data_IF_766501539039
#
_entry.id   IF_766501539039
#
_cell.length_a   1.000
_cell.length_b   1.000
_cell.length_c   1.000
_cell.angle_alpha   90.00
_cell.angle_beta   90.00
_cell.angle_gamma   90.00
#
_symmetry.space_group_name_H-M   'P 1'
#
loop_
_entity.id
_entity.type
_entity.pdbx_description
1 polymer ?
#
# COMPACT_ATOMS: atom_id res chain seq x y z
N UNK A 1 -44.94 -32.29 -73.29
CA UNK A 1 -45.82 -31.58 -72.09
C UNK A 1 -45.63 -31.73 -70.46
N UNK A 2 -43.90 -31.99 -70.44
CA UNK A 2 -43.71 -32.12 -68.59
C UNK A 2 -42.36 -31.10 -68.76
N UNK A 3 -41.73 -30.79 -68.98
CA UNK A 3 -40.52 -29.67 -69.20
C UNK A 3 -41.17 -28.02 -68.35
N UNK A 4 -42.33 -27.67 -68.62
CA UNK A 4 -42.60 -26.42 -67.83
C UNK A 4 -43.08 -26.26 -66.33
N UNK A 5 -43.56 -27.75 -66.00
CA UNK A 5 -44.06 -27.93 -64.25
C UNK A 5 -42.97 -28.46 -63.90
N UNK A 6 -41.36 -28.73 -63.76
CA UNK A 6 -40.02 -28.62 -62.85
C UNK A 6 -39.87 -26.95 -62.72
N UNK A 7 -40.05 -26.29 -63.53
CA UNK A 7 -39.39 -24.59 -63.74
C UNK A 7 -40.42 -24.39 -62.53
N UNK A 8 -41.71 -24.31 -62.39
CA UNK A 8 -42.58 -23.79 -61.51
C UNK A 8 -42.42 -24.09 -59.99
N UNK A 9 -42.09 -25.77 -60.01
CA UNK A 9 -41.97 -26.49 -58.79
C UNK A 9 -40.06 -26.06 -57.95
N UNK A 10 -39.62 -25.49 -58.71
CA UNK A 10 -37.97 -24.86 -58.01
C UNK A 10 -38.10 -23.90 -58.11
N UNK A 11 -38.96 -23.00 -58.49
CA UNK A 11 -38.76 -21.28 -58.36
C UNK A 11 -40.00 -21.32 -56.80
N UNK A 12 -40.74 -22.16 -56.59
CA UNK A 12 -41.64 -22.46 -55.38
C UNK A 12 -40.51 -22.76 -53.95
N UNK A 13 -39.90 -23.68 -54.37
CA UNK A 13 -38.67 -24.13 -53.49
C UNK A 13 -37.92 -23.14 -52.79
N UNK A 14 -36.95 -21.94 -53.39
CA UNK A 14 -36.27 -21.19 -53.23
C UNK A 14 -37.05 -19.88 -52.82
N UNK A 15 -38.21 -19.95 -52.49
CA UNK A 15 -38.59 -18.72 -51.92
C UNK A 15 -38.88 -19.21 -50.34
N UNK A 16 -38.79 -20.82 -50.35
CA UNK A 16 -38.96 -20.86 -48.76
C UNK A 16 -38.13 -20.92 -47.84
N UNK A 17 -36.68 -20.95 -48.52
CA UNK A 17 -35.44 -20.40 -47.68
C UNK A 17 -35.09 -19.19 -46.90
N UNK A 18 -36.21 -17.89 -47.39
CA UNK A 18 -35.14 -16.72 -46.99
C UNK A 18 -36.14 -16.19 -45.56
N UNK A 19 -37.17 -16.69 -44.96
CA UNK A 19 -37.49 -16.05 -43.84
C UNK A 19 -37.34 -16.28 -42.57
N UNK A 20 -36.38 -16.30 -42.30
CA UNK A 20 -35.59 -16.61 -40.72
C UNK A 20 -34.16 -15.78 -40.52
N UNK A 21 -34.28 -14.26 -40.72
CA UNK A 21 -33.31 -13.39 -39.71
C UNK A 21 -33.77 -12.86 -38.66
N UNK A 22 -33.93 -13.96 -37.77
CA UNK A 22 -33.75 -13.49 -36.34
C UNK A 22 -32.91 -12.62 -36.25
N UNK A 23 -33.00 -11.65 -36.08
CA UNK A 23 -31.76 -10.55 -35.44
C UNK A 23 -31.92 -10.63 -33.74
N UNK A 24 -30.44 -10.83 -33.51
CA UNK A 24 -30.52 -11.76 -32.18
C UNK A 24 -29.77 -10.32 -31.43
N UNK A 25 -31.20 -9.48 -30.68
CA UNK A 25 -30.89 -8.44 -29.74
C UNK A 25 -29.94 -8.71 -28.80
N UNK A 26 -29.04 -8.14 -29.00
CA UNK A 26 -28.05 -8.31 -27.80
C UNK A 26 -28.34 -8.18 -26.63
N UNK A 27 -28.61 -9.22 -25.59
CA UNK A 27 -29.32 -9.23 -24.21
C UNK A 27 -28.13 -7.52 -23.55
N UNK A 28 -29.06 -6.49 -23.55
CA UNK A 28 -28.80 -5.31 -22.80
C UNK A 28 -27.88 -5.84 -21.48
N UNK A 29 -26.65 -5.87 -21.39
CA UNK A 29 -25.74 -6.02 -19.93
C UNK A 29 -26.30 -5.56 -19.23
N UNK A 30 -26.73 -6.15 -18.23
CA UNK A 30 -26.97 -5.06 -17.14
C UNK A 30 -26.40 -4.26 -16.76
N UNK A 31 -26.87 -2.49 -16.30
CA UNK A 31 -25.52 -1.75 -16.50
C UNK A 31 -25.05 -1.90 -14.92
N UNK A 32 -23.79 -2.61 -15.11
CA UNK A 32 -23.44 -3.01 -13.18
C UNK A 32 -23.82 -1.56 -12.17
N UNK A 33 -24.41 -1.84 -11.75
CA UNK A 33 -24.95 -1.03 -10.64
C UNK A 33 -23.38 -0.44 -9.91
N UNK A 34 -23.49 0.97 -9.80
CA UNK A 34 -22.33 1.52 -9.12
C UNK A 34 -21.69 1.38 -7.54
N UNK A 35 -20.63 0.03 -8.33
CA UNK A 35 -20.32 -0.66 -6.96
C UNK A 35 -20.21 0.08 -5.59
N UNK A 36 -20.21 0.01 -4.21
CA UNK A 36 -20.23 0.75 -2.96
C UNK A 36 -18.71 1.27 -3.27
N UNK A 37 -18.94 2.60 -3.01
CA UNK A 37 -18.16 3.78 -3.04
C UNK A 37 -17.16 2.65 -1.77
N UNK A 38 -15.62 2.68 -2.05
CA UNK A 38 -14.91 1.83 -0.64
C UNK A 38 -14.81 3.59 -0.18
N UNK A 39 -15.11 2.81 1.29
CA UNK A 39 -14.97 3.80 2.33
C UNK A 39 -13.55 3.75 2.80
N UNK A 40 -12.40 4.64 2.94
CA UNK A 40 -10.91 3.88 3.42
C UNK A 40 -11.44 3.97 4.88
N UNK A 41 -10.51 2.69 5.59
CA UNK A 41 -10.57 2.52 7.12
C UNK A 41 -9.83 3.50 7.82
N UNK A 42 -10.11 4.02 9.00
CA UNK A 42 -9.58 4.77 9.88
C UNK A 42 -8.25 4.14 10.88
N UNK A 43 -7.07 3.61 10.01
CA UNK A 43 -6.17 3.16 10.15
C UNK A 43 -5.07 4.03 11.07
N UNK A 44 -4.69 3.05 12.35
CA UNK A 44 -3.27 3.62 13.07
C UNK A 44 -2.37 3.14 13.21
N UNK A 45 -0.76 3.82 13.17
CA UNK A 45 0.20 2.88 12.73
C UNK A 45 0.54 3.08 14.51
N UNK A 46 1.09 1.97 15.17
CA UNK A 46 1.30 1.58 15.95
C UNK A 46 3.16 1.10 16.40
N UNK A 47 3.99 1.58 16.91
CA UNK A 47 4.94 0.39 17.49
C UNK A 47 5.02 0.28 18.95
N UNK A 48 4.83 -0.84 19.32
CA UNK A 48 4.61 -1.00 20.78
C UNK A 48 3.11 -0.39 21.47
N UNK A 49 3.21 0.64 21.93
CA UNK A 49 1.80 1.53 22.36
C UNK A 49 1.85 2.81 21.99
N UNK A 50 3.15 3.21 21.11
CA UNK A 50 3.00 4.47 20.65
C UNK A 50 2.68 5.02 19.32
N UNK A 51 2.06 6.09 18.81
CA UNK A 51 1.30 6.29 17.42
C UNK A 51 1.63 7.67 16.93
N UNK A 52 1.93 7.51 15.91
CA UNK A 52 1.31 9.32 15.38
C UNK A 52 3.01 10.23 15.17
N UNK A 53 3.12 11.57 15.54
CA UNK A 53 4.46 11.96 15.63
C UNK A 53 4.38 12.35 17.03
N UNK A 54 5.67 12.19 17.76
CA UNK A 54 5.52 11.98 19.21
C UNK A 54 7.07 12.34 19.26
N UNK A 55 7.49 12.34 20.65
CA UNK A 55 8.96 12.19 20.83
C UNK A 55 8.92 11.59 22.24
N UNK A 56 10.00 11.15 22.36
CA UNK A 56 10.76 9.95 23.53
C UNK A 56 12.13 10.51 23.97
N UNK A 57 12.31 9.70 25.01
CA UNK A 57 14.16 9.66 25.19
C UNK A 57 14.47 8.76 24.26
N UNK A 58 15.77 8.90 24.57
CA UNK A 58 16.66 7.81 23.68
C UNK A 58 16.23 6.35 24.14
N UNK A 59 16.23 6.55 25.54
CA UNK A 59 15.89 4.40 25.53
C UNK A 59 14.36 4.14 25.36
N UNK A 60 13.64 4.33 25.67
CA UNK A 60 12.54 4.02 24.92
C UNK A 60 12.37 4.16 23.82
N UNK A 61 13.06 5.01 22.32
CA UNK A 61 13.17 4.54 21.55
C UNK A 61 14.03 3.44 21.01
N UNK A 62 14.97 3.22 21.92
CA UNK A 62 15.65 1.81 21.92
C UNK A 62 14.86 1.09 21.64
N UNK A 63 14.34 0.83 22.84
CA UNK A 63 13.42 -0.31 23.04
C UNK A 63 12.36 -0.34 21.71
N UNK A 64 11.43 0.48 21.80
CA UNK A 64 10.72 -0.01 20.60
C UNK A 64 11.32 -0.05 19.16
N UNK A 65 12.28 0.21 18.71
CA UNK A 65 12.48 -0.14 17.55
C UNK A 65 12.77 -1.64 17.47
N UNK A 66 12.97 -2.44 18.08
CA UNK A 66 12.61 -3.65 18.26
C UNK A 66 11.34 -4.57 18.02
N UNK A 67 10.60 -3.60 18.31
CA UNK A 67 9.21 -4.41 18.33
C UNK A 67 8.13 -4.18 16.55
N UNK A 68 7.95 -5.32 16.66
CA UNK A 68 7.25 -4.82 15.01
C UNK A 68 6.22 -3.68 14.68
N UNK A 69 6.17 -3.26 13.94
CA UNK A 69 5.24 -1.94 13.19
C UNK A 69 3.80 -2.70 13.15
N UNK A 70 2.69 -2.14 13.77
CA UNK A 70 1.49 -2.75 13.65
C UNK A 70 0.15 -1.79 13.24
N UNK A 71 -0.67 -2.51 12.36
CA UNK A 71 -1.80 -1.61 11.88
C UNK A 71 -3.10 -1.90 12.26
N UNK A 72 -3.83 -1.22 12.91
CA UNK A 72 -5.15 -1.34 13.49
C UNK A 72 -5.69 -0.33 12.88
N UNK A 73 -7.51 -0.58 12.90
CA UNK A 73 -8.48 0.30 12.77
C UNK A 73 -9.26 0.51 14.42
N UNK A 74 -10.40 1.10 14.35
CA UNK A 74 -10.71 1.76 15.31
C UNK A 74 -11.78 0.86 15.93
N UNK A 75 -11.68 -0.70 14.93
CA UNK A 75 -12.36 -1.98 15.52
C UNK A 75 -11.05 -2.90 16.18
N UNK A 76 -9.87 -2.75 16.42
CA UNK A 76 -8.60 -2.97 16.83
C UNK A 76 -8.46 -4.34 15.97
N UNK A 77 -8.81 -4.85 14.19
CA UNK A 77 -8.92 -4.94 13.66
C UNK A 77 -6.99 -5.02 13.40
N UNK A 78 -6.09 -6.37 13.30
CA UNK A 78 -4.81 -6.20 12.54
C UNK A 78 -4.96 -6.11 11.00
N UNK A 79 -4.36 -5.44 10.09
CA UNK A 79 -3.99 -5.34 8.81
C UNK A 79 -2.60 -5.95 8.42
N UNK A 80 -2.68 -7.01 7.62
CA UNK A 80 -1.17 -7.31 6.70
C UNK A 80 -0.48 -6.62 6.09
N UNK A 81 1.15 -6.07 6.68
CA UNK A 81 2.03 -5.35 6.21
C UNK A 81 2.14 -5.52 4.72
N UNK A 82 1.89 -4.93 3.66
CA UNK A 82 2.52 -5.03 2.20
C UNK A 82 4.23 -4.79 2.10
N UNK A 83 4.14 -3.60 2.58
CA UNK A 83 5.14 -2.64 2.88
C UNK A 83 5.71 -1.51 3.63
N UNK A 84 6.13 -0.90 3.85
CA UNK A 84 6.80 0.59 4.35
C UNK A 84 8.10 1.17 4.22
N UNK A 85 8.21 2.38 3.94
CA UNK A 85 9.66 2.87 4.12
C UNK A 85 10.08 3.36 5.38
N UNK A 86 11.73 3.17 5.91
CA UNK A 86 11.64 3.77 7.12
C UNK A 86 12.89 4.56 6.76
N UNK A 87 13.26 5.55 7.29
CA UNK A 87 14.23 6.77 7.54
C UNK A 87 14.65 7.05 9.17
N UNK A 88 16.21 6.47 9.16
CA UNK A 88 16.65 7.40 10.83
C UNK A 88 17.73 8.17 10.54
N UNK A 89 17.11 9.66 10.90
CA UNK A 89 17.90 10.34 10.68
C UNK A 89 19.01 10.67 12.14
N UNK A 90 20.19 11.01 11.57
CA UNK A 90 21.44 10.85 12.70
C UNK A 90 21.81 12.43 12.50
N UNK A 91 22.58 12.81 13.74
CA UNK A 91 23.06 13.73 14.53
C UNK A 91 24.48 13.61 14.52
N UNK A 92 25.40 13.60 13.58
CA UNK A 92 26.84 14.11 13.81
C UNK A 92 27.64 15.13 14.32
N UNK A 93 28.78 15.26 14.83
CA UNK A 93 30.05 16.06 14.81
C UNK A 93 30.76 16.22 13.96
N UNK A 94 30.91 17.29 12.86
CA UNK A 94 32.06 17.32 11.89
C UNK A 94 32.79 18.47 12.53
N UNK A 95 34.22 18.29 12.36
CA UNK A 95 35.41 19.36 12.42
C UNK A 95 35.78 19.78 11.28
N UNK A 96 35.89 20.55 11.39
CA UNK A 96 36.18 22.18 10.04
C UNK A 96 37.94 21.71 10.03
N UNK A 97 38.46 21.25 9.34
CA UNK A 97 39.82 20.90 9.52
C UNK A 97 40.66 22.46 9.04
N UNK A 98 40.21 23.69 8.46
CA UNK A 98 40.68 25.19 8.49
C UNK A 98 40.35 25.46 10.23
N UNK A 99 39.51 25.77 10.16
CA UNK A 99 38.81 26.35 11.94
C UNK A 99 39.10 25.65 13.01
N UNK A 100 39.50 24.26 12.82
CA UNK A 100 39.61 23.38 14.17
C UNK A 100 37.81 23.42 15.20
N UNK A 101 36.95 23.62 14.28
CA UNK A 101 35.25 24.83 14.94
C UNK A 101 34.52 22.86 14.88
N UNK A 102 34.18 22.51 15.64
CA UNK A 102 33.14 21.31 15.51
C UNK A 102 31.87 21.97 15.12
N UNK A 103 31.13 21.15 14.37
CA UNK A 103 29.64 21.60 14.01
C UNK A 103 28.57 20.48 13.45
N UNK A 104 27.37 20.35 14.21
CA UNK A 104 26.55 19.50 13.75
C UNK A 104 25.97 19.75 12.95
N UNK A 105 26.38 17.91 12.36
CA UNK A 105 25.83 17.56 10.32
C UNK A 105 24.88 16.67 10.77
N UNK A 106 23.37 16.35 10.01
CA UNK A 106 22.73 15.52 9.90
C UNK A 106 22.49 14.77 8.85
N UNK A 107 22.93 13.68 8.85
CA UNK A 107 22.99 12.73 8.01
C UNK A 107 21.68 11.66 8.19
N UNK A 108 21.27 10.81 7.09
CA UNK A 108 19.82 10.06 6.80
C UNK A 108 20.20 8.75 6.20
N UNK A 109 20.12 7.92 6.84
CA UNK A 109 20.05 6.46 6.36
C UNK A 109 18.08 6.01 6.26
N UNK A 110 17.69 5.94 4.68
CA UNK A 110 16.41 5.20 4.33
C UNK A 110 16.68 3.79 3.49
N UNK A 111 15.55 3.35 3.68
CA UNK A 111 15.17 1.98 3.22
C UNK A 111 13.88 1.50 3.29
N UNK A 112 13.58 0.52 2.22
CA UNK A 112 12.05 0.37 1.64
C UNK A 112 11.77 -1.15 2.33
N UNK A 113 11.13 -2.16 3.33
CA UNK A 113 10.76 -3.06 4.02
C UNK A 113 9.69 -3.72 3.65
N UNK A 114 9.74 -5.25 3.83
CA UNK A 114 7.94 -5.90 3.48
C UNK A 114 7.83 -6.56 4.63
N UNK A 115 8.88 -6.46 5.63
CA UNK A 115 8.30 -7.58 6.41
C UNK A 115 9.05 -6.14 8.18
N UNK A 116 8.48 -6.56 9.05
CA UNK A 116 8.34 -6.12 10.49
C UNK A 116 8.71 -7.13 11.58
N UNK A 117 9.38 -7.19 12.77
CA UNK A 117 10.32 -5.77 12.91
C UNK A 117 11.23 -5.61 11.96
N UNK A 118 11.93 -4.83 11.77
CA UNK A 118 13.29 -3.82 11.04
C UNK A 118 14.72 -4.91 10.97
N UNK A 119 15.24 -5.01 9.85
CA UNK A 119 16.20 -5.89 9.96
C UNK A 119 17.22 -6.10 11.25
N UNK A 120 17.63 -6.60 11.66
CA UNK A 120 18.72 -6.90 13.15
C UNK A 120 20.27 -5.65 12.74
N UNK A 121 20.50 -5.50 11.57
CA UNK A 121 21.10 -4.33 11.26
C UNK A 121 20.93 -3.36 11.38
N UNK A 122 19.41 -3.18 11.00
CA UNK A 122 18.61 -1.54 11.59
C UNK A 122 18.47 -1.46 13.12
N UNK A 123 18.49 -2.72 13.52
CA UNK A 123 18.04 -2.67 15.09
C UNK A 123 19.65 -2.14 15.78
N UNK A 124 20.51 -2.95 15.74
CA UNK A 124 21.41 -2.81 16.51
C UNK A 124 22.39 -1.22 16.14
N UNK A 125 22.49 -0.93 15.10
CA UNK A 125 22.67 0.35 14.89
C UNK A 125 22.41 1.74 14.84
N UNK A 126 21.02 1.46 15.39
CA UNK A 126 20.17 2.54 15.95
C UNK A 126 20.38 2.16 17.76
N UNK A 127 20.01 0.94 18.07
CA UNK A 127 20.09 1.16 19.34
C UNK A 127 21.56 1.46 19.68
N UNK A 128 22.63 1.73 19.17
CA UNK A 128 23.96 1.92 19.84
C UNK A 128 24.19 3.41 19.26
N UNK A 129 23.64 3.90 18.48
CA UNK A 129 23.73 5.16 17.64
C UNK A 129 22.91 5.93 17.87
N UNK A 130 21.81 5.95 18.87
CA UNK A 130 20.53 6.71 18.96
C UNK A 130 20.89 8.18 20.04
N UNK A 131 20.69 9.11 19.63
CA UNK A 131 20.93 10.47 20.26
C UNK A 131 19.85 11.36 20.08
N UNK A 132 19.72 12.07 20.98
CA UNK A 132 18.69 13.38 21.27
C UNK A 132 19.06 14.42 19.87
N UNK A 133 17.89 14.67 19.45
CA UNK A 133 17.95 15.51 18.21
C UNK A 133 17.43 14.44 16.80
N UNK A 134 17.69 13.19 17.03
CA UNK A 134 17.44 11.98 15.97
C UNK A 134 15.96 11.93 15.60
N UNK A 135 15.68 10.95 14.44
CA UNK A 135 14.44 11.32 14.33
C UNK A 135 14.40 9.66 13.34
N UNK A 136 13.20 8.84 14.02
CA UNK A 136 13.32 7.83 13.69
C UNK A 136 11.65 7.54 12.59
N UNK A 137 11.56 7.40 11.54
CA UNK A 137 10.09 7.37 10.63
C UNK A 137 10.00 6.08 9.53
N UNK A 138 8.98 6.19 10.13
CA UNK A 138 7.88 4.92 9.55
C UNK A 138 6.94 5.60 8.74
N UNK A 139 7.16 5.52 6.92
CA UNK A 139 6.12 6.23 6.04
C UNK A 139 5.99 5.40 4.83
N UNK A 140 5.28 5.63 4.11
CA UNK A 140 4.31 4.93 2.86
C UNK A 140 3.97 4.06 3.46
N UNK A 141 3.37 3.62 4.50
CA UNK A 141 2.96 2.17 5.00
C UNK A 141 1.33 1.72 4.18
N UNK A 142 2.26 0.85 3.39
CA UNK A 142 0.76 0.17 2.59
C UNK A 142 0.77 -0.98 3.42
N UNK A 143 -0.92 -1.48 3.42
CA UNK A 143 -1.42 -2.56 4.10
C UNK A 143 -2.52 -2.99 3.20
N UNK A 144 -2.57 -4.41 3.36
CA UNK A 144 -3.81 -5.16 3.07
C UNK A 144 -5.12 -5.35 4.02
N UNK A 145 -6.42 -4.39 3.00
CA UNK A 145 -7.89 -5.19 3.75
C UNK A 145 -8.20 -6.37 3.26
N UNK A 146 -9.40 -6.59 4.25
CA UNK A 146 -9.46 -7.71 4.37
C UNK A 146 -10.11 -8.47 2.95
N UNK A 147 -10.27 -7.59 2.10
CA UNK A 147 -10.57 -8.07 0.37
C UNK A 147 -9.32 -8.00 -0.43
N UNK A 148 -8.16 -8.34 0.43
CA UNK A 148 -6.88 -7.95 -1.13
C UNK A 148 -6.60 -6.58 -0.91
N UNK A 149 -7.20 -5.51 -0.94
CA UNK A 149 -6.74 -4.48 -1.37
C UNK A 149 -5.91 -3.52 -0.86
N UNK A 150 -4.67 -3.06 -1.35
CA UNK A 150 -4.04 -1.95 -0.65
C UNK A 150 -4.78 -0.47 -0.35
N UNK A 151 -3.84 0.25 0.43
CA UNK A 151 -4.48 1.23 1.15
C UNK A 151 -2.98 1.82 1.83
N UNK A 152 -2.84 3.40 2.17
CA UNK A 152 -2.11 3.77 3.22
C UNK A 152 -2.52 3.86 4.46
N UNK A 153 -1.34 3.78 5.43
CA UNK A 153 -2.05 3.59 6.64
C UNK A 153 -1.41 4.83 6.79
N UNK A 154 -1.20 5.63 8.25
CA UNK A 154 -1.13 7.11 8.43
C UNK A 154 0.86 6.70 9.26
N UNK A 155 1.68 7.77 8.87
CA UNK A 155 3.13 7.64 9.23
C UNK A 155 3.10 7.74 10.78
N UNK A 156 4.27 6.89 11.34
CA UNK A 156 4.91 7.22 12.61
C UNK A 156 6.16 7.79 12.44
N UNK A 157 6.31 8.95 12.78
CA UNK A 157 7.43 9.48 13.48
C UNK A 157 7.88 9.88 15.22
N UNK A 158 9.09 9.35 15.17
CA UNK A 158 9.26 9.71 16.78
C UNK A 158 10.66 10.61 16.74
N UNK A 159 10.47 11.82 17.03
CA UNK A 159 11.61 12.06 18.01
C UNK A 159 12.64 12.12 19.22
N UNK A 160 13.43 12.12 19.28
CA UNK A 160 14.80 11.93 20.42
C UNK A 160 14.71 13.35 20.98
N UNK A 161 14.55 13.29 22.13
CA UNK A 161 14.29 14.37 23.04
C UNK A 161 15.32 14.21 24.55
#
# INVERSE_FOLDING_TARGET
>A
MQKKFYLSYSLFALFLLCSNVMLAQQPVKPVASPGAKYKKPLAKSWLGKVTGNISLNADEARQLITLPLKITDDKNVDYLISSYQFAYKRIGVTEDEATGKTSAQSDMAADRFTSTPLPAVWQKNIIEGLHKGEELYFFDIIVFDKQGRRFFAPELKITIQ
#
